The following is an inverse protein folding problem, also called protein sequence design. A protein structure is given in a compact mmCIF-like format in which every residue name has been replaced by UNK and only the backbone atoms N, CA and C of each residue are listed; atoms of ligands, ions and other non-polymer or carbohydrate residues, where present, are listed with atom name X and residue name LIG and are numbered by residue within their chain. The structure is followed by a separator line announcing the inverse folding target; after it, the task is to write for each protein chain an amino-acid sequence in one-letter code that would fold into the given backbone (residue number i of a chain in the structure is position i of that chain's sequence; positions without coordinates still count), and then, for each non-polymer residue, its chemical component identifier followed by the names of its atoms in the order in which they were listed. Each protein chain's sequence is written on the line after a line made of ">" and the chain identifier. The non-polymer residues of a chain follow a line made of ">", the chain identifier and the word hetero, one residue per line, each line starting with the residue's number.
data_IF_087158375817
#
_entry.id   IF_087158375817
#
_cell.length_a   1.000
_cell.length_b   1.000
_cell.length_c   1.000
_cell.angle_alpha   90.00
_cell.angle_beta   90.00
_cell.angle_gamma   90.00
#
_symmetry.space_group_name_H-M   'P 1'
#
loop_
_entity.id
_entity.type
_entity.pdbx_description
1 polymer ?
#
# COMPACT_ATOMS: atom_id res chain seq x y z
N UNK A 1 22.05 32.64 -2.78
CA UNK A 1 21.28 32.76 -3.54
C UNK A 1 20.11 32.91 -2.45
N UNK A 2 19.44 33.89 -2.81
CA UNK A 2 18.12 34.35 -1.82
C UNK A 2 16.98 33.19 -2.29
N UNK A 3 16.32 32.85 -1.13
CA UNK A 3 14.92 31.67 -1.38
C UNK A 3 13.98 32.61 -1.70
N UNK A 4 13.42 32.48 -3.20
CA UNK A 4 12.23 33.24 -3.35
C UNK A 4 10.88 32.19 -2.88
N UNK A 5 9.99 32.71 -2.19
CA UNK A 5 9.09 32.59 -1.61
C UNK A 5 8.17 31.34 -2.49
N UNK A 6 7.70 30.36 -1.33
CA UNK A 6 6.71 29.09 -2.17
C UNK A 6 5.30 30.42 -2.62
N UNK A 7 4.72 29.79 -4.23
CA UNK A 7 3.96 30.39 -4.64
C UNK A 7 2.51 29.94 -3.89
N UNK A 8 1.60 30.76 -3.39
CA UNK A 8 0.50 30.60 -2.97
C UNK A 8 -0.73 29.22 -3.10
N UNK A 9 -0.25 28.36 -1.84
CA UNK A 9 -1.15 27.23 -1.92
C UNK A 9 -2.98 27.48 -2.47
N UNK A 10 -3.50 26.95 -3.46
CA UNK A 10 -4.53 26.76 -3.67
C UNK A 10 -5.36 25.88 -2.50
N UNK A 11 -5.70 26.76 -1.59
CA UNK A 11 -6.66 26.05 -0.86
C UNK A 11 -8.05 25.25 -1.37
N UNK A 12 -7.50 24.12 -1.64
CA UNK A 12 -8.61 23.67 -1.35
C UNK A 12 -9.22 22.96 0.33
N UNK A 13 -9.64 23.73 1.20
CA UNK A 13 -10.41 23.68 2.53
C UNK A 13 -11.41 22.88 2.02
N UNK A 14 -11.47 21.11 2.92
CA UNK A 14 -12.74 20.41 2.92
C UNK A 14 -12.72 20.27 4.22
N UNK A 15 -14.16 21.46 4.94
CA UNK A 15 -14.69 21.08 6.04
C UNK A 15 -15.25 19.75 6.03
N UNK A 16 -15.24 19.15 7.19
CA UNK A 16 -16.52 17.95 7.84
C UNK A 16 -16.47 16.62 7.36
N UNK A 17 -15.24 16.27 8.62
CA UNK A 17 -15.39 14.29 8.46
C UNK A 17 -15.60 14.30 9.90
N UNK A 18 -15.97 14.87 10.77
CA UNK A 18 -15.45 13.94 12.15
C UNK A 18 -16.09 12.57 11.99
N UNK A 19 -14.66 11.80 12.65
CA UNK A 19 -14.60 10.59 12.47
C UNK A 19 -16.35 9.71 13.41
N UNK A 20 -16.20 8.55 12.93
CA UNK A 20 -17.33 8.22 13.72
C UNK A 20 -17.05 7.09 14.55
N UNK A 21 -17.92 6.47 15.44
CA UNK A 21 -17.75 5.94 16.43
C UNK A 21 -16.63 4.78 16.65
N UNK A 22 -16.10 4.30 15.24
CA UNK A 22 -15.22 3.30 14.92
C UNK A 22 -14.22 3.71 14.21
N UNK A 23 -13.64 4.97 14.19
CA UNK A 23 -12.75 5.62 13.19
C UNK A 23 -12.89 5.50 11.74
N UNK A 24 -14.15 5.02 11.18
CA UNK A 24 -14.79 5.11 9.53
C UNK A 24 -14.94 6.81 9.27
N UNK A 25 -14.77 7.19 8.23
CA UNK A 25 -15.70 8.00 7.39
C UNK A 25 -17.21 7.85 7.13
N UNK A 26 -17.33 6.89 6.54
CA UNK A 26 -18.45 5.90 6.01
C UNK A 26 -18.66 4.82 5.43
N UNK A 27 -19.71 4.51 5.41
CA UNK A 27 -20.13 3.23 4.43
C UNK A 27 -19.73 3.24 3.23
N UNK A 28 -19.13 2.19 2.51
CA UNK A 28 -18.75 2.18 1.58
C UNK A 28 -19.80 1.79 0.37
N UNK A 29 -20.48 2.57 -0.53
CA UNK A 29 -21.93 1.98 -1.07
C UNK A 29 -21.68 0.92 -1.94
N UNK A 30 -20.46 0.65 -2.49
CA UNK A 30 -20.70 -1.17 -3.50
C UNK A 30 -19.55 -2.17 -2.66
N UNK A 31 -19.69 -2.08 -1.42
CA UNK A 31 -18.61 -2.66 -0.72
C UNK A 31 -18.70 -4.31 -0.78
N UNK A 32 -20.13 -4.71 -1.27
CA UNK A 32 -19.58 -5.98 -1.33
C UNK A 32 -19.41 -6.47 -2.54
N UNK A 33 -19.24 -5.85 -3.60
CA UNK A 33 -18.24 -5.99 -4.96
C UNK A 33 -17.17 -5.34 -4.67
N UNK A 34 -16.35 -4.10 -3.76
CA UNK A 34 -14.69 -4.31 -3.39
C UNK A 34 -14.11 -5.01 -2.43
N UNK A 35 -14.89 -5.29 -1.59
CA UNK A 35 -14.95 -6.45 -0.78
C UNK A 35 -13.89 -7.77 -1.68
N UNK A 36 -14.60 -8.03 -2.55
CA UNK A 36 -13.88 -8.49 -3.63
C UNK A 36 -12.65 -8.43 -4.84
N UNK A 37 -12.24 -7.35 -4.24
CA UNK A 37 -11.13 -6.64 -5.13
C UNK A 37 -9.54 -7.46 -4.97
N UNK A 38 -8.72 -8.14 -6.48
CA UNK A 38 -7.88 -8.51 -6.14
C UNK A 38 -6.89 -7.60 -5.68
N UNK A 39 -5.96 -8.21 -4.81
CA UNK A 39 -4.73 -8.17 -4.24
C UNK A 39 -3.84 -8.36 -5.46
N UNK A 40 -2.47 -7.61 -5.67
CA UNK A 40 -1.75 -7.76 -6.07
C UNK A 40 -0.49 -7.54 -5.69
N UNK A 41 0.22 -8.39 -5.42
CA UNK A 41 2.14 -8.24 -4.44
C UNK A 41 2.75 -7.98 -5.58
N UNK A 42 3.79 -7.37 -5.73
CA UNK A 42 5.25 -7.49 -6.03
C UNK A 42 6.36 -7.98 -5.76
N UNK A 43 6.93 -9.21 -5.65
CA UNK A 43 8.04 -9.88 -4.94
C UNK A 43 8.86 -10.77 -5.81
N UNK A 44 10.53 -10.39 -4.95
CA UNK A 44 11.30 -10.96 -5.73
C UNK A 44 12.40 -11.54 -4.50
N UNK A 45 13.10 -12.62 -5.04
CA UNK A 45 14.34 -13.22 -3.81
C UNK A 45 15.38 -12.90 -4.44
N UNK A 46 16.26 -12.05 -3.93
CA UNK A 46 17.58 -11.59 -4.84
C UNK A 46 18.87 -12.95 -4.34
N UNK A 47 18.20 -14.28 -3.16
CA UNK A 47 18.98 -14.87 -3.01
C UNK A 47 19.04 -16.47 -3.91
N UNK A 48 17.89 -16.38 -4.64
CA UNK A 48 17.76 -17.25 -5.56
C UNK A 48 18.80 -17.36 -7.09
N UNK A 49 19.73 -18.50 -6.99
CA UNK A 49 20.80 -18.77 -7.81
C UNK A 49 20.06 -18.65 -9.53
N UNK A 50 19.35 -18.83 -9.83
CA UNK A 50 19.31 -18.32 -11.35
C UNK A 50 18.31 -17.25 -11.74
N UNK A 51 18.04 -16.59 -10.48
CA UNK A 51 17.32 -15.13 -11.14
C UNK A 51 18.93 -14.63 -10.95
N UNK A 52 19.76 -14.32 -10.16
CA UNK A 52 21.54 -14.11 -10.65
C UNK A 52 22.29 -14.33 -11.68
N UNK A 53 21.65 -15.74 -11.75
CA UNK A 53 22.31 -15.86 -13.43
C UNK A 53 21.66 -15.39 -14.13
N UNK A 54 20.65 -15.01 -14.38
CA UNK A 54 19.90 -14.57 -14.89
C UNK A 54 20.02 -12.73 -15.42
N UNK A 55 19.89 -12.09 -13.92
CA UNK A 55 20.73 -10.54 -13.87
C UNK A 55 21.86 -10.56 -14.00
N UNK A 56 23.48 -11.67 -14.22
CA UNK A 56 24.46 -11.61 -14.60
C UNK A 56 24.21 -11.55 -16.23
N UNK A 57 24.02 -12.32 -16.75
CA UNK A 57 23.67 -12.69 -18.40
C UNK A 57 22.88 -10.81 -18.85
N UNK A 58 22.18 -10.44 -18.33
CA UNK A 58 22.03 -9.09 -18.30
C UNK A 58 23.15 -8.07 -18.46
N UNK A 59 24.18 -8.66 -17.68
CA UNK A 59 25.25 -7.57 -17.79
C UNK A 59 24.83 -6.82 -15.94
N UNK A 60 24.06 -7.16 -15.15
CA UNK A 60 23.73 -6.34 -13.84
C UNK A 60 24.61 -7.10 -12.65
N UNK A 61 25.00 -6.66 -11.86
CA UNK A 61 25.71 -7.17 -10.79
C UNK A 61 24.99 -7.83 -9.92
N UNK A 62 25.45 -9.77 -9.77
CA UNK A 62 25.04 -10.48 -9.19
C UNK A 62 24.75 -10.34 -7.54
N UNK A 63 23.95 -10.84 -7.06
CA UNK A 63 23.38 -10.61 -5.73
C UNK A 63 22.29 -9.92 -5.48
N UNK A 64 21.73 -9.38 -6.57
CA UNK A 64 20.96 -7.46 -6.46
C UNK A 64 21.75 -6.71 -6.21
N UNK A 65 20.85 -5.57 -5.76
CA UNK A 65 20.69 -4.46 -4.43
C UNK A 65 20.22 -4.70 -3.78
N UNK A 66 19.80 -3.67 -2.34
CA UNK A 66 18.79 -4.04 -1.18
C UNK A 66 17.33 -4.42 -1.46
N UNK A 67 17.17 -4.09 -2.73
CA UNK A 67 15.74 -4.09 -3.64
C UNK A 67 15.72 -5.57 -4.05
N UNK A 68 16.57 -5.98 -3.82
CA UNK A 68 16.27 -8.03 -4.27
C UNK A 68 16.41 -8.34 -3.28
N UNK A 69 16.48 -7.98 -1.72
CA UNK A 69 16.93 -9.20 -0.72
C UNK A 69 15.47 -9.56 -0.27
N UNK A 70 15.42 -10.67 -0.16
CA UNK A 70 14.07 -10.95 0.69
C UNK A 70 14.63 -11.09 2.36
N UNK A 71 14.00 -10.57 3.32
CA UNK A 71 13.86 -11.35 4.63
C UNK A 71 12.37 -11.45 5.29
N UNK A 72 11.70 -11.98 5.14
CA UNK A 72 10.28 -12.37 5.26
C UNK A 72 9.39 -11.68 5.17
N UNK A 73 9.67 -10.14 4.37
CA UNK A 73 8.89 -8.76 4.27
C UNK A 73 7.23 -9.75 3.83
N UNK A 74 7.08 -10.56 3.04
CA UNK A 74 6.44 -11.13 2.39
C UNK A 74 5.19 -11.39 2.85
N UNK A 75 5.55 -12.36 3.89
CA UNK A 75 4.82 -13.92 4.67
C UNK A 75 4.42 -12.54 5.38
N UNK A 76 5.09 -11.99 6.21
CA UNK A 76 4.10 -10.78 7.20
C UNK A 76 3.49 -9.91 6.85
N UNK A 77 3.43 -9.08 5.76
CA UNK A 77 2.89 -8.51 4.90
C UNK A 77 1.31 -9.29 4.68
N UNK A 78 1.42 -9.99 4.03
CA UNK A 78 0.23 -11.01 3.95
C UNK A 78 -0.42 -11.47 5.05
N UNK A 79 0.22 -11.83 6.02
CA UNK A 79 -0.61 -12.29 7.81
C UNK A 79 -0.99 -10.99 7.99
N UNK A 80 -0.27 -9.68 7.71
CA UNK A 80 -0.56 -8.28 8.39
C UNK A 80 -2.26 -7.53 7.91
N UNK A 81 -2.32 -7.96 6.33
CA UNK A 81 -3.17 -7.94 5.34
C UNK A 81 -4.20 -8.73 6.05
N UNK A 82 -4.39 -10.28 6.64
CA UNK A 82 -5.68 -10.70 6.94
C UNK A 82 -5.45 -10.53 8.54
N UNK A 83 -4.85 -10.13 9.06
CA UNK A 83 -5.14 -9.55 10.72
C UNK A 83 -5.90 -8.61 10.70
N UNK A 84 -5.57 -7.64 9.64
CA UNK A 84 -5.92 -6.34 10.07
C UNK A 84 -6.56 -5.41 9.31
N UNK A 85 -6.84 -6.20 8.06
CA UNK A 85 -7.66 -5.95 6.62
C UNK A 85 -8.91 -7.20 6.40
N UNK A 86 -9.19 -8.19 7.41
CA UNK A 86 -9.92 -9.14 7.10
C UNK A 86 -11.41 -9.23 5.78
N UNK A 87 -11.95 -7.64 5.95
CA UNK A 87 -13.00 -7.42 5.15
C UNK A 87 -12.49 -8.03 3.62
N UNK A 88 -11.17 -7.65 3.75
CA UNK A 88 -10.95 -8.08 2.00
C UNK A 88 -10.63 -9.46 1.65
N UNK A 89 -11.29 -9.72 0.83
CA UNK A 89 -11.54 -11.36 0.58
C UNK A 89 -11.49 -11.69 -0.51
N UNK A 90 -11.06 -10.25 -1.25
CA UNK A 90 -10.31 -10.73 -2.79
C UNK A 90 -9.56 -11.86 -3.18
N UNK A 91 -9.12 -12.18 -4.54
CA UNK A 91 -7.60 -13.38 -4.70
C UNK A 91 -6.32 -12.39 -4.76
N UNK A 92 -5.48 -12.91 -4.07
CA UNK A 92 -3.95 -12.76 -3.98
C UNK A 92 -2.93 -13.48 -5.21
N UNK A 93 -2.79 -12.51 -6.13
CA UNK A 93 -1.70 -13.13 -7.12
C UNK A 93 -0.16 -11.85 -6.37
N UNK A 94 0.45 -13.11 -6.35
CA UNK A 94 1.64 -12.77 -6.18
C UNK A 94 3.19 -13.14 -7.70
N UNK A 95 3.12 -11.54 -7.92
CA UNK A 95 3.94 -11.34 -9.14
C UNK A 95 5.15 -11.53 -9.06
N UNK A 96 5.94 -12.33 -9.67
CA UNK A 96 7.92 -12.86 -9.48
C UNK A 96 8.23 -12.38 -10.79
N UNK A 97 9.66 -12.40 -10.25
CA UNK A 97 10.57 -13.21 -11.61
C UNK A 97 10.56 -14.91 -11.89
N UNK A 98 9.87 -15.72 -12.09
CA UNK A 98 9.73 -16.69 -11.79
C UNK A 98 9.84 -17.58 -10.80
N UNK A 99 9.58 -16.87 -9.29
CA UNK A 99 10.04 -17.60 -8.15
C UNK A 99 8.95 -17.98 -7.09
N UNK A 100 8.53 -18.83 -6.23
CA UNK A 100 7.71 -19.19 -5.58
C UNK A 100 8.34 -18.59 -4.13
N UNK A 101 7.53 -18.32 -3.02
CA UNK A 101 8.08 -18.46 -1.65
C UNK A 101 8.44 -19.65 -1.11
N UNK A 102 9.33 -19.86 -0.50
CA UNK A 102 9.62 -21.40 0.20
C UNK A 102 8.54 -21.42 1.37
N UNK A 103 8.05 -20.63 1.82
CA UNK A 103 6.62 -20.88 3.29
C UNK A 103 5.67 -21.22 2.38
N UNK A 104 5.39 -20.72 1.00
CA UNK A 104 3.93 -20.54 0.42
C UNK A 104 3.12 -22.04 0.04
N UNK A 105 2.17 -22.15 0.45
CA UNK A 105 1.18 -23.47 0.13
C UNK A 105 0.73 -22.90 -1.41
N UNK A 106 1.11 -23.45 -2.21
CA UNK A 106 0.53 -22.84 -3.43
C UNK A 106 -0.97 -23.89 -3.95
N UNK A 107 -1.24 -24.57 -2.77
CA UNK A 107 -2.51 -25.29 -3.02
C UNK A 107 -3.65 -24.76 -3.04
N UNK A 108 -3.20 -23.49 -1.69
CA UNK A 108 -4.60 -22.67 -1.45
C UNK A 108 -5.36 -22.06 -2.65
N UNK A 109 -6.78 -22.13 -2.71
CA UNK A 109 -7.61 -21.76 -3.84
C UNK A 109 -7.75 -19.94 -3.46
N UNK A 110 -7.12 -19.36 -2.64
CA UNK A 110 -7.23 -18.15 -2.63
C UNK A 110 -5.77 -17.06 -3.34
N UNK A 111 -4.70 -17.82 -3.51
CA UNK A 111 -3.23 -17.37 -3.64
C UNK A 111 -2.60 -18.18 -4.70
N UNK A 112 -2.19 -16.97 -5.65
CA UNK A 112 -1.35 -17.46 -6.43
C UNK A 112 -0.41 -16.74 -7.42
N UNK A 113 0.57 -17.84 -7.48
CA UNK A 113 2.21 -17.24 -7.97
C UNK A 113 1.62 -16.79 -9.61
N UNK A 114 1.85 -15.50 -10.13
CA UNK A 114 2.62 -15.59 -11.13
C UNK A 114 3.72 -15.23 -12.03
N UNK A 115 3.85 -15.42 -12.66
CA UNK A 115 5.12 -15.21 -13.75
C UNK A 115 4.82 -14.07 -14.54
N UNK A 116 5.67 -12.85 -13.40
CA UNK A 116 5.68 -11.54 -14.47
C UNK A 116 5.79 -11.45 -15.80
N UNK A 117 6.83 -12.46 -16.68
CA UNK A 117 7.20 -12.40 -17.87
C UNK A 117 5.92 -12.83 -19.11
N UNK A 118 5.17 -13.53 -18.42
CA UNK A 118 4.29 -13.80 -19.08
C UNK A 118 2.89 -12.44 -19.35
N UNK A 119 3.11 -11.42 -18.44
CA UNK A 119 2.23 -10.37 -18.45
C UNK A 119 2.79 -9.29 -19.54
N UNK A 120 3.80 -9.62 -19.74
CA UNK A 120 4.86 -8.23 -20.85
C UNK A 120 4.80 -8.80 -22.18
N UNK A 121 4.22 -8.15 -22.94
CA UNK A 121 4.20 -8.25 -24.62
C UNK A 121 5.66 -9.04 -25.25
N UNK A 122 5.28 -9.97 -25.57
CA UNK A 122 6.34 -10.95 -26.12
C UNK A 122 6.95 -10.53 -27.81
N UNK A 123 8.09 -10.06 -27.74
CA UNK A 123 8.75 -9.90 -28.79
C UNK A 123 9.10 -7.97 -28.95
N UNK A 124 8.24 -7.32 -27.58
CA UNK A 124 8.86 -5.94 -27.57
C UNK A 124 9.66 -5.73 -26.28
N UNK A 125 9.35 -6.58 -25.27
CA UNK A 125 9.64 -6.25 -23.88
C UNK A 125 11.26 -7.23 -24.20
N UNK A 126 12.74 -6.51 -23.56
CA UNK A 126 13.52 -7.32 -23.38
C UNK A 126 13.44 -8.21 -22.04
N UNK A 127 13.27 -9.35 -22.67
CA UNK A 127 13.61 -10.28 -20.98
C UNK A 127 14.90 -10.90 -21.09
N UNK A 128 14.88 -11.32 -19.95
CA UNK A 128 14.02 -11.15 -18.48
C UNK A 128 14.13 -9.95 -17.96
N UNK A 129 13.09 -8.72 -17.19
CA UNK A 129 13.02 -7.59 -16.86
C UNK A 129 13.09 -7.73 -15.50
N UNK A 130 13.98 -6.63 -14.98
CA UNK A 130 14.12 -6.51 -13.70
C UNK A 130 13.80 -4.93 -12.91
N UNK A 131 13.14 -4.53 -14.09
CA UNK A 131 12.28 -2.76 -13.72
C UNK A 131 10.87 -2.65 -13.89
N UNK A 132 11.27 -2.41 -12.49
CA UNK A 132 9.62 -2.36 -11.67
C UNK A 132 8.54 -1.50 -12.92
N UNK A 133 9.05 -0.37 -13.01
CA UNK A 133 8.61 0.61 -13.92
C UNK A 133 8.01 0.05 -15.20
N UNK A 134 8.42 -1.15 -15.61
CA UNK A 134 8.22 -1.90 -16.67
C UNK A 134 7.02 -3.11 -15.95
N UNK A 135 7.66 -4.17 -15.60
CA UNK A 135 6.52 -4.65 -14.53
C UNK A 135 5.28 -4.27 -14.34
N UNK A 136 5.35 -3.36 -13.39
CA UNK A 136 3.51 -2.40 -13.46
C UNK A 136 2.75 -2.10 -13.68
N UNK A 137 3.32 -1.65 -15.31
CA UNK A 137 2.72 -1.44 -16.43
C UNK A 137 1.80 -2.53 -17.49
N UNK A 138 1.96 -3.79 -16.65
CA UNK A 138 1.37 -4.89 -16.85
C UNK A 138 0.67 -5.98 -16.17
N UNK A 139 0.72 -5.65 -15.11
CA UNK A 139 -0.22 -5.88 -13.85
C UNK A 139 -1.59 -5.77 -14.21
N UNK A 140 -2.30 -5.06 -14.85
CA UNK A 140 -3.53 -5.11 -15.05
C UNK A 140 -3.79 -6.55 -16.26
N UNK A 141 -2.67 -7.11 -16.75
CA UNK A 141 -2.96 -8.19 -17.58
C UNK A 141 -3.24 -9.93 -16.64
N UNK A 142 -3.14 -9.47 -15.65
CA UNK A 142 -3.01 -10.95 -14.87
C UNK A 142 -5.04 -11.38 -15.34
N UNK A 143 -4.56 -12.98 -15.30
CA UNK A 143 -6.06 -13.25 -16.03
C UNK A 143 -6.94 -13.23 -14.63
N UNK A 144 -8.02 -13.24 -14.64
CA UNK A 144 -8.91 -12.80 -13.55
C UNK A 144 -8.60 -11.85 -12.51
N UNK A 145 -8.00 -11.31 -12.51
CA UNK A 145 -7.97 -9.80 -12.14
C UNK A 145 -9.30 -8.43 -12.35
N UNK A 146 -9.85 -8.90 -11.46
CA UNK A 146 -11.06 -7.59 -10.60
C UNK A 146 -10.81 -6.24 -11.67
N UNK A 147 -11.71 -5.77 -11.89
CA UNK A 147 -11.66 -4.26 -12.36
C UNK A 147 -11.27 -3.26 -11.68
N UNK A 148 -11.11 -3.32 -9.95
CA UNK A 148 -10.73 -2.75 -9.52
C UNK A 148 -10.04 -3.51 -8.55
N UNK A 149 -8.47 -3.21 -8.76
CA UNK A 149 -7.65 -4.05 -7.81
C UNK A 149 -6.29 -3.45 -7.04
N UNK A 150 -5.94 -3.75 -5.87
CA UNK A 150 -4.55 -3.29 -4.78
C UNK A 150 -3.82 -3.62 -5.23
N UNK A 151 -2.90 -3.17 -5.64
CA UNK A 151 -1.26 -3.59 -5.80
C UNK A 151 -0.85 -3.03 -4.15
N UNK A 152 -0.13 -3.84 -3.94
CA UNK A 152 0.77 -4.06 -2.20
C UNK A 152 2.34 -4.12 -2.86
N UNK A 153 3.59 -3.49 -2.41
CA UNK A 153 5.05 -4.02 -1.88
C UNK A 153 4.83 -5.04 -1.26
N UNK A 154 5.63 -5.77 -1.47
CA UNK A 154 5.80 -7.05 -0.44
C UNK A 154 6.31 -6.11 1.31
N UNK A 155 7.10 -5.01 1.09
CA UNK A 155 7.68 -4.76 2.33
C UNK A 155 6.29 -3.47 3.06
N UNK A 156 4.95 -3.47 2.98
CA UNK A 156 3.81 -3.35 3.29
C UNK A 156 3.40 -3.85 4.75
N UNK A 157 3.46 -3.51 5.91
CA UNK A 157 2.93 -4.19 7.16
C UNK A 157 1.41 -3.08 7.89
N UNK A 158 0.64 -3.62 7.86
CA UNK A 158 -0.23 -3.16 8.56
C UNK A 158 0.00 -3.24 10.26
N UNK A 159 -0.35 -2.74 10.84
CA UNK A 159 -0.16 -2.34 12.14
C UNK A 159 -1.35 -2.09 12.85
N UNK A 160 -2.32 -1.93 12.75
CA UNK A 160 -3.68 -1.77 13.49
C UNK A 160 -4.57 -1.50 12.14
N UNK A 161 -6.42 -2.10 12.44
CA UNK A 161 -7.15 -2.42 11.74
C UNK A 161 -7.95 -1.26 10.76
N UNK A 162 -7.93 -1.62 9.54
CA UNK A 162 -7.91 -0.45 8.50
C UNK A 162 -9.53 -1.02 7.85
N UNK A 163 -10.01 0.39 7.67
CA UNK A 163 -11.60 0.12 7.37
C UNK A 163 -11.74 0.47 5.72
N UNK A 164 -12.80 -0.09 5.03
CA UNK A 164 -12.80 -0.09 4.00
C UNK A 164 -12.40 1.75 3.17
N UNK A 165 -13.17 2.57 3.78
CA UNK A 165 -13.15 3.81 3.50
C UNK A 165 -11.49 4.77 3.49
N UNK A 166 -10.79 3.67 3.72
CA UNK A 166 -9.28 3.75 3.57
C UNK A 166 -8.69 3.41 2.20
N UNK A 167 -9.09 2.89 1.24
CA UNK A 167 -8.65 2.35 0.20
C UNK A 167 -9.97 2.86 -0.94
N UNK A 168 -11.27 2.87 -0.68
CA UNK A 168 -12.42 3.26 -1.69
C UNK A 168 -13.08 4.76 -1.31
N UNK A 169 -13.83 5.28 -2.01
CA UNK A 169 -14.65 6.60 -1.92
C UNK A 169 -15.77 5.92 -1.10
N UNK A 170 -16.68 7.33 -0.60
CA UNK A 170 -18.17 7.03 0.19
C UNK A 170 -18.57 6.27 -1.09
N UNK A 171 -18.52 6.85 -2.25
CA UNK A 171 -19.42 6.12 -3.63
C UNK A 171 -18.94 5.09 -4.47
N UNK A 172 -17.97 4.66 -3.47
CA UNK A 172 -17.46 2.95 -4.33
C UNK A 172 -16.35 3.36 -5.00
N UNK A 173 -15.79 4.44 -5.51
CA UNK A 173 -14.46 4.54 -6.14
C UNK A 173 -13.40 4.14 -5.21
N UNK A 174 -12.15 4.70 -6.25
CA UNK A 174 -10.75 4.99 -5.89
C UNK A 174 -10.16 6.27 -4.67
N UNK A 175 -9.86 5.38 -3.98
CA UNK A 175 -9.01 6.51 -2.59
C UNK A 175 -7.65 6.42 -3.41
N UNK A 176 -6.98 7.92 -3.82
CA UNK A 176 -5.36 7.97 -4.57
C UNK A 176 -4.72 8.35 -3.04
N UNK A 177 -3.83 7.96 -2.53
CA UNK A 177 -3.35 8.63 -1.90
C UNK A 177 -1.73 8.90 -2.23
N UNK A 178 -1.80 10.12 -1.77
CA UNK A 178 -0.93 11.31 -1.79
C UNK A 178 0.30 11.98 -0.67
N UNK A 179 1.60 11.96 -0.48
CA UNK A 179 2.16 12.78 0.20
C UNK A 179 1.74 14.77 0.48
N UNK A 180 1.77 15.20 1.74
CA UNK A 180 1.99 16.53 1.61
C UNK A 180 2.70 17.16 0.27
N UNK A 181 4.02 16.70 -0.32
CA UNK A 181 5.35 17.19 -0.70
C UNK A 181 4.43 17.43 -2.43
N UNK A 182 4.88 18.43 -3.53
CA UNK A 182 4.49 18.08 -4.57
C UNK A 182 5.52 18.27 -5.19
N UNK A 183 5.17 17.62 -6.80
CA UNK A 183 6.28 17.30 -7.22
C UNK A 183 6.56 18.77 -8.48
N UNK A 184 7.99 18.96 -7.95
CA UNK A 184 8.23 19.94 -8.60
C UNK A 184 8.51 19.92 -10.51
N UNK A 185 8.22 20.75 -11.04
CA UNK A 185 8.31 20.97 -12.75
C UNK A 185 9.82 21.32 -13.01
N UNK A 186 10.67 20.64 -12.53
CA UNK A 186 11.92 20.75 -13.25
C UNK A 186 12.85 19.78 -13.93
N UNK A 187 13.65 20.02 -14.79
CA UNK A 187 14.77 19.01 -15.23
C UNK A 187 14.60 17.54 -14.58
N UNK A 188 14.24 16.59 -15.35
CA UNK A 188 14.44 15.12 -14.61
C UNK A 188 16.32 15.17 -14.75
N UNK A 189 16.46 14.54 -13.23
CA UNK A 189 17.88 14.79 -12.70
C UNK A 189 18.07 12.98 -13.13
N UNK A 190 18.60 12.69 -14.04
CA UNK A 190 19.84 11.25 -14.42
C UNK A 190 19.80 10.68 -13.38
N UNK A 191 20.57 11.08 -12.68
CA UNK A 191 21.24 10.31 -11.52
C UNK A 191 20.32 9.45 -10.02
N UNK A 192 19.10 9.55 -10.37
CA UNK A 192 18.15 8.88 -9.45
C UNK A 192 17.18 8.23 -10.50
N UNK A 193 17.09 7.46 -10.73
CA UNK A 193 15.99 6.59 -11.96
C UNK A 193 15.09 6.86 -11.59
N UNK A 194 13.97 6.97 -10.31
CA UNK A 194 13.13 6.96 -9.50
C UNK A 194 12.52 7.95 -10.13
N UNK A 195 13.30 9.11 -9.22
CA UNK A 195 12.99 10.56 -9.41
C UNK A 195 12.67 11.12 -10.78
N UNK A 196 13.51 10.50 -11.53
CA UNK A 196 12.93 10.72 -13.09
C UNK A 196 11.95 10.47 -13.50
N UNK A 197 11.51 9.02 -13.30
CA UNK A 197 10.43 8.77 -14.11
C UNK A 197 9.13 9.09 -13.14
N UNK A 198 9.28 9.62 -12.14
CA UNK A 198 7.91 10.50 -11.26
C UNK A 198 8.42 11.78 -12.62
N UNK A 199 8.94 12.39 -12.71
CA UNK A 199 8.99 13.89 -13.63
C UNK A 199 8.68 13.26 -14.87
N UNK A 200 9.39 12.68 -15.44
CA UNK A 200 8.96 12.39 -17.09
C UNK A 200 7.52 12.11 -16.75
N UNK A 201 6.76 11.14 -15.94
CA UNK A 201 5.00 11.14 -16.30
C UNK A 201 4.79 12.56 -16.01
N UNK A 202 5.21 13.62 -15.04
CA UNK A 202 4.89 14.44 -15.08
C UNK A 202 4.97 15.35 -16.17
N UNK A 203 5.31 15.34 -16.62
CA UNK A 203 6.29 16.13 -18.34
C UNK A 203 5.19 15.71 -19.78
N UNK A 204 4.94 14.15 -19.42
CA UNK A 204 4.26 13.80 -20.41
C UNK A 204 2.68 13.91 -20.12
N UNK A 205 2.23 13.99 -18.89
CA UNK A 205 0.69 14.35 -18.41
C UNK A 205 0.45 15.86 -19.18
N UNK A 206 1.19 16.88 -18.58
CA UNK A 206 1.11 17.97 -18.22
C UNK A 206 1.12 19.00 -20.05
N UNK A 207 2.09 18.13 -20.63
CA UNK A 207 1.83 17.94 -22.56
C UNK A 207 0.53 17.69 -22.96
N UNK A 208 -0.52 16.72 -22.06
CA UNK A 208 -1.24 15.98 -22.49
C UNK A 208 -2.38 16.36 -22.24
N UNK A 209 -2.74 16.86 -20.77
CA UNK A 209 -3.64 18.10 -20.50
C UNK A 209 -3.59 19.14 -20.14
N UNK A 210 -2.34 19.87 -20.75
CA UNK A 210 -2.39 21.28 -20.66
C UNK A 210 -2.13 21.66 -19.05
N UNK A 211 -0.90 22.96 -19.30
CA UNK A 211 -0.88 23.31 -17.65
C UNK A 211 0.18 22.43 -16.93
N UNK A 212 0.71 23.44 -16.10
CA UNK A 212 1.85 22.75 -14.84
C UNK A 212 0.94 22.15 -13.97
N UNK A 213 0.84 21.37 -13.96
CA UNK A 213 -0.67 20.84 -12.63
C UNK A 213 0.25 20.34 -11.56
N UNK A 214 0.12 20.83 -10.60
CA UNK A 214 0.87 20.75 -9.22
C UNK A 214 0.33 19.07 -8.48
N UNK A 215 1.08 18.13 -8.71
CA UNK A 215 0.78 16.95 -8.66
C UNK A 215 1.66 16.43 -7.45
N UNK A 216 0.98 16.18 -6.10
CA UNK A 216 1.64 15.78 -4.88
C UNK A 216 2.41 13.94 -5.43
N UNK A 217 3.25 14.11 -4.98
CA UNK A 217 4.22 12.48 -4.64
C UNK A 217 3.23 11.53 -4.16
N UNK A 218 3.17 10.24 -4.62
CA UNK A 218 2.14 9.38 -4.35
C UNK A 218 2.98 8.50 -3.34
N UNK A 219 1.70 8.02 -2.29
CA UNK A 219 2.13 8.01 -0.91
C UNK A 219 2.59 6.28 -1.07
N UNK A 220 3.70 6.10 -0.65
CA UNK A 220 4.59 4.64 -0.18
C UNK A 220 3.32 3.93 0.58
N UNK A 221 2.30 3.17 -0.19
CA UNK A 221 1.64 2.63 0.84
C UNK A 221 0.52 1.93 -0.49
N UNK A 222 -0.99 1.18 -0.44
CA UNK A 222 -1.15 0.38 -1.14
C UNK A 222 -1.93 1.84 -2.14
N UNK A 223 -1.93 0.83 -3.82
CA UNK A 223 -2.24 2.16 -4.53
C UNK A 223 -2.95 0.90 -5.37
N UNK A 224 -4.74 1.92 -5.38
CA UNK A 224 -5.91 1.45 -5.54
C UNK A 224 -5.89 1.51 -7.42
N UNK A 225 -6.20 0.58 -8.12
CA UNK A 225 -6.57 0.84 -9.26
C UNK A 225 -7.83 0.18 -9.77
N UNK A 226 -7.70 1.05 -10.92
CA UNK A 226 -8.99 0.64 -12.31
C UNK A 226 -8.06 0.17 -13.06
N UNK A 227 -8.81 -1.37 -13.31
CA UNK A 227 -7.75 -2.30 -14.89
C UNK A 227 -8.07 -1.48 -15.76
N UNK A 228 -9.71 -0.98 -15.95
CA UNK A 228 -9.84 -0.66 -17.10
C UNK A 228 -9.18 1.06 -17.50
N UNK A 229 -8.66 1.18 -16.54
CA UNK A 229 -8.20 2.78 -16.73
C UNK A 229 -6.37 2.39 -16.88
N UNK A 230 -5.91 1.14 -16.57
CA UNK A 230 -5.05 0.76 -17.82
C UNK A 230 -5.24 0.27 -19.03
N UNK A 231 -6.18 -0.06 -19.16
CA UNK A 231 -6.37 -0.26 -20.81
C UNK A 231 -6.15 0.80 -21.62
N UNK A 232 -7.25 1.80 -20.82
CA UNK A 232 -7.35 3.17 -21.84
C UNK A 232 -5.96 4.67 -21.69
N UNK A 233 -5.23 4.14 -20.43
CA UNK A 233 -4.19 4.62 -20.37
C UNK A 233 -3.05 3.84 -21.73
N UNK A 234 -3.11 2.33 -21.50
CA UNK A 234 -1.92 1.89 -22.77
C UNK A 234 -2.87 2.45 -24.50
N UNK A 235 -3.93 2.74 -24.57
CA UNK A 235 -4.47 3.39 -25.77
C UNK A 235 -3.70 4.43 -25.81
N UNK A 236 -3.82 5.83 -24.64
CA UNK A 236 -3.83 6.75 -24.82
C UNK A 236 -2.26 7.20 -25.32
N UNK A 237 -1.06 6.13 -24.16
CA UNK A 237 0.29 6.52 -23.77
C UNK A 237 0.87 5.90 -24.56
N UNK A 238 0.56 4.56 -25.48
CA UNK A 238 0.72 3.10 -26.12
C UNK A 238 2.70 3.32 -26.30
N UNK A 239 2.88 4.22 -27.06
CA UNK A 239 4.10 4.81 -27.72
C UNK A 239 5.36 5.09 -26.47
N UNK A 240 4.98 6.06 -25.63
CA UNK A 240 5.79 6.24 -24.45
C UNK A 240 5.99 5.12 -23.34
N UNK A 241 5.13 4.41 -23.27
CA UNK A 241 5.15 3.07 -22.62
C UNK A 241 5.69 2.34 -23.81
N UNK A 242 5.72 1.38 -24.50
CA UNK A 242 6.40 0.81 -25.57
C UNK A 242 7.88 1.23 -25.39
N UNK A 243 8.07 2.39 -25.27
CA UNK A 243 9.82 2.90 -25.38
C UNK A 243 10.71 2.62 -23.96
N UNK A 244 9.86 2.23 -22.84
CA UNK A 244 10.55 1.60 -21.62
C UNK A 244 10.77 0.14 -22.19
N UNK A 245 10.10 -0.72 -22.55
CA UNK A 245 10.13 -2.34 -22.88
C UNK A 245 11.33 -2.63 -23.02
N UNK A 246 12.21 -1.37 -23.42
CA UNK A 246 13.69 -2.39 -23.72
C UNK A 246 14.62 -2.35 -22.62
N UNK A 247 14.22 -1.19 -21.77
CA UNK A 247 14.82 -1.61 -20.14
C UNK A 247 14.86 -2.61 -19.46
N UNK A 248 16.05 -3.18 -19.09
CA UNK A 248 15.96 -4.35 -17.94
C UNK A 248 15.96 -3.89 -16.52
N UNK A 249 16.14 -2.48 -16.62
CA UNK A 249 16.53 -2.17 -15.08
C UNK A 249 16.03 -1.23 -15.05
N UNK A 250 15.44 -0.03 -14.17
CA UNK A 250 15.15 1.59 -13.52
C UNK A 250 15.68 2.16 -14.46
N UNK A 251 15.23 2.70 -15.61
CA UNK A 251 15.96 3.90 -16.44
C UNK A 251 15.93 5.04 -16.23
N UNK A 252 16.58 6.02 -16.36
CA UNK A 252 16.22 7.52 -16.60
C UNK A 252 14.90 8.10 -17.16
N UNK A 253 14.77 7.72 -18.75
CA UNK A 253 13.95 7.99 -19.29
C UNK A 253 12.40 6.84 -19.06
N UNK A 254 12.83 6.04 -18.46
CA UNK A 254 11.05 5.56 -17.74
C UNK A 254 9.93 6.90 -17.37
N UNK A 255 8.85 6.03 -17.28
CA UNK A 255 7.58 6.67 -16.85
C UNK A 255 7.35 5.83 -16.06
N UNK A 256 6.46 6.33 -14.15
CA UNK A 256 6.35 6.05 -12.98
C UNK A 256 4.47 5.57 -13.36
N UNK A 257 4.18 4.37 -13.73
CA UNK A 257 3.14 3.88 -13.89
C UNK A 257 2.08 4.04 -13.03
N UNK A 258 2.03 4.06 -11.39
CA UNK A 258 1.30 4.13 -10.51
C UNK A 258 0.78 5.66 -10.35
N UNK A 259 1.92 6.54 -10.71
CA UNK A 259 1.28 8.40 -10.92
C UNK A 259 1.02 8.67 -11.94
N UNK A 260 0.92 7.63 -13.08
CA UNK A 260 0.75 8.17 -14.43
C UNK A 260 -1.17 7.28 -14.15
N UNK A 261 -1.34 6.49 -13.74
CA UNK A 261 -3.03 6.06 -13.42
C UNK A 261 -3.43 6.66 -12.47
N UNK A 262 -2.74 7.41 -11.21
CA UNK A 262 -3.56 8.81 -10.25
C UNK A 262 -4.15 9.64 -11.29
N UNK A 263 -2.56 10.55 -12.15
CA UNK A 263 -2.77 11.53 -12.66
C UNK A 263 -4.15 11.10 -13.79
N UNK A 264 -3.71 10.27 -14.55
CA UNK A 264 -5.43 9.77 -15.66
C UNK A 264 -6.56 9.64 -15.08
N UNK A 265 -6.65 9.40 -13.77
CA UNK A 265 -7.83 9.42 -12.91
C UNK A 265 -8.40 10.42 -13.00
N UNK A 266 -7.82 11.08 -12.18
CA UNK A 266 -8.01 12.80 -11.77
C UNK A 266 -8.28 13.06 -12.87
N UNK A 267 -7.56 13.60 -14.65
CA UNK A 267 -7.94 14.48 -15.10
C UNK A 267 -9.23 13.57 -16.17
N UNK A 268 -9.71 12.39 -16.53
CA UNK A 268 -10.45 12.30 -17.33
C UNK A 268 -10.57 10.92 -16.95
N UNK A 269 -10.30 9.96 -16.39
CA UNK A 269 -10.42 8.68 -16.21
C UNK A 269 -11.57 8.36 -15.25
N UNK A 270 -11.71 9.13 -14.58
CA UNK A 270 -13.00 9.09 -13.50
C UNK A 270 -14.08 9.33 -13.94
N UNK A 271 -14.40 10.80 -14.48
CA UNK A 271 -15.50 10.79 -15.67
C UNK A 271 -15.63 9.64 -16.94
N UNK A 272 -14.87 9.49 -17.40
CA UNK A 272 -14.81 8.95 -18.64
C UNK A 272 -15.33 7.42 -18.20
N UNK A 273 -14.85 6.66 -16.83
CA UNK A 273 -15.17 5.21 -16.85
C UNK A 273 -16.03 5.60 -15.85
N UNK A 274 -17.04 6.56 -14.87
CA UNK A 274 -17.80 6.77 -13.86
C UNK A 274 -17.27 6.14 -12.46
N UNK A 275 -16.08 6.14 -12.32
CA UNK A 275 -15.51 5.95 -11.36
C UNK A 275 -14.58 7.25 -9.98
N UNK A 276 -15.61 7.25 -9.43
CA UNK A 276 -15.17 8.43 -8.18
C UNK A 276 -13.76 8.36 -7.93
N UNK A 277 -13.17 9.37 -7.99
CA UNK A 277 -11.64 9.43 -7.04
C UNK A 277 -11.83 10.16 -6.22
N UNK A 278 -11.09 9.73 -5.31
CA UNK A 278 -10.69 10.81 -3.99
C UNK A 278 -9.18 10.86 -2.93
N UNK A 279 -8.96 11.95 -3.37
CA UNK A 279 -7.52 12.27 -2.43
C UNK A 279 -7.40 12.22 -0.84
N UNK A 280 -6.42 11.75 -0.21
CA UNK A 280 -6.54 11.50 0.91
C UNK A 280 -6.42 12.97 1.46
N UNK A 281 -7.24 13.23 2.74
CA UNK A 281 -6.87 14.78 3.55
C UNK A 281 -5.34 14.75 3.79
N UNK A 282 -4.59 15.94 4.06
CA UNK A 282 -3.56 15.91 4.87
C UNK A 282 -3.25 15.48 6.44
N UNK A 283 -4.52 15.22 6.73
CA UNK A 283 -5.01 14.59 8.48
C UNK A 283 -3.92 12.97 8.27
N UNK A 284 -4.39 12.76 6.85
CA UNK A 284 -4.29 11.21 7.01
C UNK A 284 -3.00 10.78 6.42
N UNK A 285 -2.31 12.01 5.40
CA UNK A 285 -0.95 11.58 5.28
C UNK A 285 0.30 10.67 6.44
N UNK A 286 0.20 11.25 7.11
CA UNK A 286 1.24 10.55 8.74
C UNK A 286 0.49 9.02 8.87
N UNK A 287 -0.60 8.65 8.85
CA UNK A 287 -1.12 7.27 8.79
C UNK A 287 -0.26 6.10 7.94
N UNK A 288 0.08 6.59 7.01
CA UNK A 288 0.90 5.13 6.56
C UNK A 288 2.63 5.92 6.20
N UNK A 289 3.36 5.03 7.56
CA UNK A 289 4.58 5.41 7.81
C UNK A 289 5.64 5.01 6.59
N UNK A 290 6.69 5.71 5.81
CA UNK A 290 7.60 5.13 5.59
C UNK A 290 8.73 4.92 6.18
N UNK A 291 9.26 3.70 6.39
CA UNK A 291 10.18 3.73 7.61
C UNK A 291 11.38 3.20 6.45
N UNK A 292 12.04 3.95 6.82
CA UNK A 292 13.64 3.41 6.20
C UNK A 292 14.48 2.85 6.74
N UNK A 293 14.89 1.35 6.94
CA UNK A 293 15.57 0.93 7.73
C UNK A 293 16.63 0.58 7.52
N UNK A 294 18.08 1.13 8.00
CA UNK A 294 19.00 0.98 8.22
C UNK A 294 20.14 0.61 9.11
N UNK A 295 21.34 0.09 8.66
CA UNK A 295 22.42 0.20 9.66
C UNK A 295 22.74 1.30 10.84
N UNK A 296 22.73 0.99 11.94
CA UNK A 296 23.31 2.05 12.82
C UNK A 296 22.39 3.21 13.35
N UNK A 297 20.87 2.75 13.11
CA UNK A 297 19.90 3.19 13.60
C UNK A 297 18.59 2.45 14.68
N UNK A 298 19.26 1.70 14.97
CA UNK A 298 18.64 0.56 15.68
C UNK A 298 17.76 0.77 16.87
N UNK A 299 18.13 2.05 17.37
CA UNK A 299 17.62 2.39 19.00
C UNK A 299 16.32 2.86 18.34
N UNK A 300 16.81 4.17 17.56
CA UNK A 300 15.31 4.99 16.41
C UNK A 300 14.07 3.73 15.75
N UNK A 301 14.49 2.61 15.51
CA UNK A 301 13.93 1.75 14.67
C UNK A 301 13.04 0.33 15.80
N UNK A 302 13.84 0.55 16.95
CA UNK A 302 13.36 -0.44 18.05
C UNK A 302 12.49 0.04 19.19
N UNK A 303 12.64 1.69 18.85
CA UNK A 303 11.57 2.70 19.26
C UNK A 303 10.09 2.75 18.68
N UNK A 304 10.17 2.84 17.45
CA UNK A 304 9.33 2.81 16.70
C UNK A 304 8.36 1.27 16.46
N UNK A 305 9.31 0.40 16.11
CA UNK A 305 8.62 -0.68 16.44
C UNK A 305 7.99 -1.21 17.72
N UNK A 306 8.57 -0.75 18.55
CA UNK A 306 7.78 -0.70 20.39
C UNK A 306 6.63 -0.23 20.20
N UNK A 307 6.52 1.00 19.61
CA UNK A 307 5.28 1.93 19.57
C UNK A 307 4.24 1.56 18.84
N UNK A 308 4.41 0.39 17.51
CA UNK A 308 3.96 -0.16 17.10
C UNK A 308 2.96 -1.51 17.96
N UNK A 309 3.87 -1.88 18.08
CA UNK A 309 3.57 -3.63 19.38
C UNK A 309 2.41 -3.15 20.24
N UNK A 310 3.00 -1.51 20.99
CA UNK A 310 2.31 -1.29 21.97
C UNK A 310 0.85 -0.55 21.57
N UNK A 311 0.47 -0.80 20.17
CA UNK A 311 -0.46 0.32 19.71
C UNK A 311 -0.29 1.54 20.43
N UNK A 312 0.21 2.29 19.73
CA UNK A 312 0.67 3.96 20.08
C UNK A 312 1.02 4.32 18.39
N UNK A 313 0.87 5.72 18.58
CA UNK A 313 0.91 6.64 17.76
C UNK A 313 -0.35 6.66 16.81
N UNK A 314 -0.17 7.40 15.49
CA UNK A 314 -1.78 7.39 14.67
C UNK A 314 -1.18 6.54 13.60
N UNK A 315 -0.02 5.49 13.33
CA UNK A 315 0.54 4.81 12.00
C UNK A 315 -0.90 3.80 12.18
N UNK A 316 -1.41 3.40 11.11
CA UNK A 316 -1.51 2.47 10.67
C UNK A 316 -0.90 1.08 9.81
N UNK A 317 -0.57 1.98 9.28
CA UNK A 317 0.82 0.82 8.01
C UNK A 317 2.17 1.11 8.14
N UNK A 318 3.04 0.60 8.25
CA UNK A 318 4.09 0.65 8.23
C UNK A 318 4.85 0.06 6.55
N UNK A 319 5.54 1.14 6.18
CA UNK A 319 6.12 0.64 4.57
C UNK A 319 7.99 0.05 4.87
N UNK A 320 8.11 -0.84 5.50
CA UNK A 320 9.30 -1.25 6.03
C UNK A 320 10.76 -1.18 4.50
N UNK A 321 10.72 -0.06 4.06
CA UNK A 321 11.94 -0.24 2.97
C UNK A 321 13.46 -0.54 3.59
N UNK A 322 14.19 -1.84 3.39
CA UNK A 322 15.18 -2.68 3.44
C UNK A 322 16.36 -2.60 2.98
N UNK A 323 16.90 -1.30 3.45
CA UNK A 323 18.36 -0.63 3.02
C UNK A 323 19.37 -0.98 4.46
N UNK A 324 19.55 -2.53 4.92
CA UNK A 324 20.52 -2.82 5.53
C UNK A 324 21.08 -3.78 5.00
N UNK A 325 22.19 -4.57 6.21
CA UNK A 325 22.57 -5.56 5.88
C UNK A 325 23.48 -6.28 7.16
N UNK A 326 23.39 -5.62 8.27
CA UNK A 326 23.50 -6.11 9.43
C UNK A 326 23.02 -7.24 10.05
N UNK A 327 23.49 -8.42 10.36
CA UNK A 327 22.45 -9.57 10.97
C UNK A 327 21.99 -8.97 12.34
N UNK A 328 22.09 -7.63 12.95
CA UNK A 328 21.59 -6.96 13.88
C UNK A 328 20.37 -6.35 14.02
N UNK A 329 20.35 -6.10 12.62
CA UNK A 329 19.29 -5.01 11.89
C UNK A 329 18.15 -6.42 11.80
N UNK A 330 18.99 -7.29 11.00
CA UNK A 330 18.00 -8.22 10.28
C UNK A 330 17.20 -8.89 11.98
N UNK A 331 17.80 -9.21 12.88
CA UNK A 331 17.48 -10.04 14.08
C UNK A 331 16.22 -8.97 14.60
N UNK A 332 16.40 -7.82 14.36
CA UNK A 332 15.55 -7.11 15.02
C UNK A 332 14.35 -6.70 13.81
N UNK A 333 14.61 -6.50 12.97
CA UNK A 333 12.91 -6.94 12.23
C UNK A 333 12.51 -7.74 12.31
N UNK A 334 12.98 -9.15 12.25
CA UNK A 334 12.50 -10.45 13.04
C UNK A 334 11.79 -10.62 14.17
N UNK A 335 12.76 -10.16 15.05
CA UNK A 335 11.88 -10.09 16.05
C UNK A 335 10.70 -9.34 15.96
N UNK A 336 10.64 -7.93 15.67
CA UNK A 336 8.95 -7.10 15.43
C UNK A 336 8.41 -8.11 14.94
N UNK A 337 8.31 -8.46 13.67
CA UNK A 337 7.47 -9.32 12.69
C UNK A 337 7.20 -10.89 14.20
N UNK A 338 7.55 -11.66 13.88
CA UNK A 338 7.81 -12.43 14.96
C UNK A 338 6.77 -12.16 16.25
N UNK A 339 6.50 -11.13 17.21
CA UNK A 339 6.05 -10.16 18.23
C UNK A 339 4.43 -9.96 17.57
N UNK A 340 4.36 -9.39 16.35
CA UNK A 340 3.28 -8.28 15.59
C UNK A 340 1.91 -9.39 15.09
N UNK A 341 3.00 -10.73 14.59
CA UNK A 341 2.52 -11.27 14.16
C UNK A 341 2.46 -12.94 14.01
N UNK A 342 2.80 -13.22 15.26
CA UNK A 342 3.39 -14.70 15.74
C UNK A 342 2.70 -15.90 14.67
N UNK A 343 1.54 -15.87 14.84
CA UNK A 343 0.28 -17.01 13.79
C UNK A 343 0.29 -17.08 12.83
N UNK A 344 0.95 -18.31 12.11
CA UNK A 344 0.97 -18.52 10.84
C UNK A 344 0.17 -18.28 10.11
N UNK A 345 -0.77 -18.49 8.95
CA UNK A 345 -1.59 -17.71 8.09
C UNK A 345 -1.96 -19.08 7.28
N UNK A 346 -3.14 -19.40 6.72
CA UNK A 346 -3.75 -20.34 6.02
C UNK A 346 -2.86 -20.65 4.86
N UNK A 347 -2.15 -19.85 4.34
CA UNK A 347 -1.30 -19.71 3.14
C UNK A 347 -0.11 -20.55 3.11
N UNK A 348 0.70 -20.71 4.50
CA UNK A 348 1.68 -20.92 4.84
C UNK A 348 1.93 -22.90 5.17
N UNK A 349 2.76 -23.23 4.70
CA UNK A 349 3.30 -24.60 4.77
C UNK A 349 3.59 -24.81 6.34
N UNK A 350 3.20 -25.84 6.93
CA UNK A 350 3.13 -26.32 8.58
C UNK A 350 5.23 -25.92 8.29
N UNK A 351 5.06 -25.37 9.78
CA UNK A 351 6.57 -25.51 10.18
C UNK A 351 7.49 -26.68 10.23
N UNK A 352 8.09 -26.66 9.30
CA UNK A 352 9.15 -27.91 9.05
C UNK A 352 8.92 -28.53 7.32
N UNK A 353 7.95 -27.85 6.84
CA UNK A 353 7.84 -28.30 5.25
C UNK A 353 8.52 -27.39 4.48
N UNK A 354 8.87 -25.96 4.96
CA UNK A 354 9.82 -25.15 4.07
C UNK A 354 10.27 -25.77 3.24
N UNK A 355 10.24 -25.37 2.16
CA UNK A 355 11.22 -26.17 1.00
C UNK A 355 12.46 -24.82 0.79
N UNK A 356 13.40 -25.34 -0.23
CA UNK A 356 14.28 -24.61 -1.33
C UNK A 356 12.98 -23.79 -2.04
N UNK A 357 13.49 -22.10 -2.13
CA UNK A 357 13.13 -21.36 -2.95
C UNK A 357 12.52 -22.42 -4.78
N UNK A 358 11.44 -22.46 -4.67
CA UNK A 358 11.21 -23.23 -6.14
C UNK A 358 10.92 -21.74 -7.22
N UNK A 359 11.84 -22.64 -8.11
CA UNK A 359 11.75 -21.54 -9.27
C UNK A 359 11.57 -22.10 -10.93
N UNK A 360 10.36 -21.32 -12.00
CA UNK A 360 9.95 -21.85 -13.04
C UNK A 360 11.76 -22.04 -13.65
N UNK A 361 12.80 -21.52 -13.80
CA UNK A 361 13.60 -21.30 -13.54
C UNK A 361 15.34 -21.96 -12.75
N UNK A 362 15.32 -23.28 -13.20
CA UNK A 362 15.72 -23.99 -12.22
C UNK A 362 16.80 -25.27 -13.59
N UNK A 363 17.54 -25.59 -12.39
CA UNK A 363 18.68 -26.50 -12.96
C UNK A 363 20.18 -25.81 -13.01
N UNK A 364 21.42 -26.72 -13.42
CA UNK A 364 22.62 -26.23 -13.37
C UNK A 364 22.57 -24.48 -14.83
N UNK A 365 22.05 -25.10 -15.26
CA UNK A 365 21.76 -24.59 -16.52
C UNK A 365 21.01 -22.90 -16.35
N UNK A 366 20.15 -23.43 -15.61
CA UNK A 366 18.41 -22.42 -15.55
C UNK A 366 17.83 -22.35 -16.98
N UNK A 367 17.66 -23.86 -16.71
CA UNK A 367 16.63 -23.69 -18.07
C UNK A 367 15.38 -23.60 -17.66
N UNK A 368 14.15 -22.70 -18.39
CA UNK A 368 12.60 -22.49 -18.32
C UNK A 368 12.03 -23.88 -18.41
N UNK A 369 10.89 -23.75 -17.48
CA UNK A 369 10.19 -25.17 -17.50
C UNK A 369 8.48 -24.05 -16.60
N UNK A 370 7.85 -24.03 -17.59
CA UNK A 370 6.77 -23.00 -17.36
C UNK A 370 5.49 -24.04 -16.74
N UNK A 371 5.92 -25.07 -16.09
CA UNK A 371 5.03 -25.98 -15.21
C UNK A 371 4.96 -26.11 -14.10
N UNK A 372 6.24 -25.02 -13.95
CA UNK A 372 6.06 -24.57 -12.15
C UNK A 372 5.39 -23.91 -11.54
N UNK A 373 5.29 -22.74 -12.69
CA UNK A 373 4.11 -21.42 -12.15
C UNK A 373 3.13 -21.38 -13.40
N UNK A 374 2.55 -22.40 -13.83
CA UNK A 374 1.83 -21.98 -14.90
C UNK A 374 0.65 -20.76 -14.97
N UNK A 375 0.32 -19.92 -16.29
CA UNK A 375 -0.67 -18.92 -16.61
C UNK A 375 -1.86 -19.33 -15.55
N UNK A 376 -2.22 -18.53 -15.30
CA UNK A 376 -3.44 -18.06 -13.94
C UNK A 376 -4.53 -18.21 -14.97
N UNK A 377 -5.57 -19.31 -14.77
CA UNK A 377 -6.59 -19.24 -15.61
C UNK A 377 -7.69 -18.06 -15.37
N UNK A 378 -8.24 -18.14 -16.54
CA UNK A 378 -9.24 -16.51 -16.05
C UNK A 378 -10.27 -16.47 -14.69
N UNK A 379 -10.87 -17.96 -15.21
CA UNK A 379 -11.89 -18.34 -13.48
C UNK A 379 -11.01 -18.15 -12.02
N UNK A 380 -9.86 -18.14 -11.95
CA UNK A 380 -9.29 -18.14 -10.63
C UNK A 380 -10.09 -17.14 -9.68
N UNK A 381 -10.93 -18.11 -8.46
CA UNK A 381 -11.90 -17.32 -8.03
C UNK A 381 -12.55 -16.59 -8.99
N UNK A 382 -13.27 -17.00 -9.84
CA UNK A 382 -14.37 -16.86 -10.39
C UNK A 382 -15.86 -17.04 -9.57
N UNK A 383 -16.06 -15.98 -8.73
CA UNK A 383 -17.33 -15.86 -8.67
C UNK A 383 -18.35 -15.94 -9.46
N UNK A 384 -19.11 -17.02 -9.29
CA UNK A 384 -19.99 -17.21 -10.77
C UNK A 384 -21.04 -16.20 -10.10
N UNK A 385 -21.08 -14.93 -10.76
CA UNK A 385 -22.17 -13.97 -11.83
C UNK A 385 -22.49 -15.00 -12.41
N UNK A 386 -23.51 -16.18 -12.00
CA UNK A 386 -24.58 -16.93 -12.77
C UNK A 386 -25.22 -15.65 -13.65
N UNK A 387 -25.04 -15.37 -15.12
CA UNK A 387 -25.91 -15.25 -15.78
C UNK A 387 -27.60 -15.33 -15.80
N UNK A 388 -27.98 -15.39 -14.77
CA UNK A 388 -29.71 -14.97 -14.96
C UNK A 388 -30.15 -13.54 -14.77
N UNK A 389 -30.68 -13.26 -15.52
CA UNK A 389 -31.72 -12.03 -15.92
C UNK A 389 -32.57 -12.51 -15.05
N UNK A 390 -33.64 -11.91 -14.63
CA UNK A 390 -34.30 -11.30 -14.18
C UNK A 390 -34.93 -12.00 -12.42
N UNK A 391 -35.27 -11.21 -11.99
CA UNK A 391 -36.17 -10.53 -10.54
C UNK A 391 -35.04 -11.13 -8.91
N UNK A 392 -34.70 -10.13 -8.32
CA UNK A 392 -34.21 -10.21 -7.03
C UNK A 392 -34.85 -11.30 -6.29
N UNK A 393 -34.29 -12.25 -6.02
CA UNK A 393 -34.33 -13.07 -4.86
C UNK A 393 -33.07 -13.72 -4.37
N UNK A 394 -32.47 -13.79 -3.11
CA UNK A 394 -31.58 -14.42 -2.49
C UNK A 394 -31.39 -15.52 -2.45
N UNK A 395 -30.29 -16.37 -3.59
CA UNK A 395 -30.19 -17.61 -3.10
C UNK A 395 -29.05 -17.83 -2.60
N UNK A 396 -28.85 -19.13 -2.06
CA UNK A 396 -28.48 -19.59 -0.85
C UNK A 396 -27.23 -20.20 -0.55
N UNK A 397 -26.90 -19.06 0.41
CA UNK A 397 -25.68 -19.43 1.52
C UNK A 397 -24.59 -20.14 0.96
N UNK A 398 -23.50 -19.86 0.29
CA UNK A 398 -21.81 -20.46 0.04
C UNK A 398 -21.95 -20.23 1.68
N UNK A 399 -21.29 -21.11 2.19
CA UNK A 399 -21.13 -21.64 3.55
C UNK A 399 -19.91 -20.95 3.69
N UNK A 400 -20.04 -19.54 4.69
CA UNK A 400 -19.10 -18.71 5.26
C UNK A 400 -18.03 -19.31 6.14
N UNK A 401 -16.70 -19.42 5.37
CA UNK A 401 -15.54 -19.46 6.19
C UNK A 401 -15.35 -18.63 7.40
N UNK A 402 -15.88 -18.26 8.41
CA UNK A 402 -15.41 -17.40 8.94
C UNK A 402 -13.90 -17.86 9.75
N UNK A 403 -13.29 -17.14 9.94
CA UNK A 403 -11.95 -17.02 10.43
C UNK A 403 -12.13 -17.25 11.88
N UNK A 404 -11.36 -17.78 12.85
CA UNK A 404 -11.35 -17.37 14.39
C UNK A 404 -11.16 -15.83 14.51
N UNK A 405 -10.53 -15.15 13.74
CA UNK A 405 -9.99 -13.57 14.27
C UNK A 405 -11.46 -12.63 13.57
N UNK A 406 -12.19 -13.37 12.63
CA UNK A 406 -13.34 -12.62 12.29
C UNK A 406 -14.49 -12.82 13.56
N UNK A 407 -14.61 -14.08 14.16
CA UNK A 407 -15.16 -14.09 15.47
C UNK A 407 -14.94 -13.09 16.34
N UNK A 408 -13.46 -13.15 16.64
CA UNK A 408 -12.60 -12.07 17.83
C UNK A 408 -13.49 -10.46 17.74
N UNK A 409 -13.71 -10.24 16.05
CA UNK A 409 -13.85 -9.19 16.20
C UNK A 409 -15.14 -8.30 15.95
N UNK A 410 -15.78 -9.31 15.97
CA UNK A 410 -18.15 -9.59 16.13
C UNK A 410 -18.28 -9.82 17.70
N UNK A 411 -17.23 -10.35 18.29
CA UNK A 411 -17.02 -10.26 19.81
C UNK A 411 -16.59 -9.08 20.93
N UNK A 412 -15.73 -8.19 19.75
CA UNK A 412 -14.92 -7.18 20.03
C UNK A 412 -15.65 -5.84 19.99
N UNK A 413 -17.38 -5.53 19.94
CA UNK A 413 -18.80 -5.17 19.80
C UNK A 413 -18.16 -4.27 21.77
N UNK A 414 -18.47 -3.33 22.35
CA UNK A 414 -18.05 -3.00 23.42
C UNK A 414 -19.33 -3.59 24.27
N UNK A 415 -18.75 -4.57 25.32
CA UNK A 415 -20.44 -4.39 25.99
C UNK A 415 -20.62 -3.35 26.37
N UNK A 416 -22.26 -3.30 27.34
CA UNK A 416 -22.77 -2.22 27.93
C UNK A 416 -22.33 -1.65 28.71
N UNK A 417 -21.71 -2.24 29.60
CA UNK A 417 -21.11 -1.73 31.26
C UNK A 417 -19.75 -1.31 30.57
N UNK A 418 -18.70 -1.56 29.43
CA UNK A 418 -18.13 -0.81 28.96
C UNK A 418 -17.87 0.85 28.84
N UNK A 419 -18.97 1.38 28.18
CA UNK A 419 -19.84 2.11 27.47
C UNK A 419 -20.16 3.32 29.12
N UNK A 420 -20.66 2.20 29.76
CA UNK A 420 -20.58 3.10 31.18
C UNK A 420 -20.09 3.52 31.85
N UNK A 421 -18.73 2.44 31.84
CA UNK A 421 -17.52 3.03 32.59
C UNK A 421 -17.09 4.42 32.01
N UNK A 422 -17.13 4.54 30.82
CA UNK A 422 -16.41 5.66 30.14
C UNK A 422 -17.14 6.99 30.58
N UNK A 423 -18.32 6.94 30.07
CA UNK A 423 -19.37 8.00 30.53
C UNK A 423 -19.39 8.64 31.87
N UNK A 424 -19.24 7.67 33.02
CA UNK A 424 -19.00 8.08 34.24
C UNK A 424 -17.34 8.46 34.59
N UNK A 425 -16.48 8.38 33.99
CA UNK A 425 -15.28 8.45 33.90
C UNK A 425 -15.12 10.13 33.36
N UNK A 426 -15.97 10.60 32.18
CA UNK A 426 -15.92 11.41 31.31
C UNK A 426 -16.63 12.53 32.36
N UNK A 427 -17.71 12.10 32.81
CA UNK A 427 -18.13 12.91 33.51
C UNK A 427 -17.76 13.59 34.84
N UNK A 428 -16.86 12.62 35.60
CA UNK A 428 -16.31 12.75 36.42
C UNK A 428 -14.70 13.54 36.27
N UNK A 429 -14.04 13.74 35.49
CA UNK A 429 -13.12 14.18 35.01
C UNK A 429 -13.84 15.98 34.57
N UNK A 430 -14.64 16.22 34.02
CA UNK A 430 -15.00 17.25 33.75
C UNK A 430 -15.39 18.16 35.03
N UNK A 431 -15.88 17.87 35.88
CA UNK A 431 -16.55 18.44 37.46
C UNK A 431 -14.68 18.59 38.09
N UNK A 432 -14.03 17.84 38.40
CA UNK A 432 -12.75 18.09 38.36
C UNK A 432 -12.35 19.39 37.66
N UNK A 433 -11.62 19.15 36.58
CA UNK A 433 -11.70 20.03 35.81
C UNK A 433 -12.38 21.75 35.88
N UNK A 434 -13.62 21.70 35.81
CA UNK A 434 -14.65 22.60 36.78
C UNK A 434 -13.91 23.70 38.43
N UNK A 435 -14.15 22.07 38.93
CA UNK A 435 -13.51 22.76 40.35
C UNK A 435 -12.72 23.07 40.48
N UNK A 436 -11.07 22.54 39.54
CA UNK A 436 -9.68 22.92 39.49
C UNK A 436 -9.67 24.52 38.90
N UNK A 437 -9.92 24.86 37.77
CA UNK A 437 -10.58 26.07 37.25
C UNK A 437 -11.59 27.44 38.01
N UNK A 438 -12.21 26.74 38.67
CA UNK A 438 -12.79 27.59 39.85
C UNK A 438 -11.73 28.23 40.83
N UNK A 439 -10.64 26.91 41.20
CA UNK A 439 -9.81 27.15 42.41
C UNK A 439 -8.79 28.16 41.48
N UNK A 440 -8.43 28.20 40.73
CA UNK A 440 -7.32 28.74 39.76
C UNK A 440 -7.83 30.34 40.02
N UNK A 441 -9.02 30.48 39.57
CA UNK A 441 -9.51 31.53 39.70
C UNK A 441 -9.56 32.27 40.36
N UNK A 442 -10.19 31.99 41.24
CA UNK A 442 -10.07 32.21 43.01
C UNK A 442 -8.68 32.92 43.36
N UNK A 443 -7.59 31.83 43.49
CA UNK A 443 -6.73 31.99 43.94
C UNK A 443 -5.69 33.25 42.85
N UNK A 444 -5.92 33.83 41.68
CA UNK A 444 -5.14 34.28 41.30
C UNK A 444 -5.96 35.77 40.96
N UNK A 445 -7.44 35.36 41.64
CA UNK A 445 -7.77 37.11 41.76
C UNK A 445 -7.89 37.79 43.38
N UNK A 446 -6.62 37.03 43.79
CA UNK A 446 -6.34 38.06 45.07
C UNK A 446 -4.92 37.84 45.52
N UNK A 447 -4.41 39.14 44.84
CA UNK A 447 -3.21 39.80 45.73
C UNK A 447 -1.94 40.41 44.92
N UNK A 448 -2.07 41.72 44.60
CA UNK A 448 -1.00 42.71 45.03
C UNK A 448 -1.18 43.66 44.36
N UNK A 449 -0.98 44.71 45.48
CA UNK A 449 -1.75 46.22 46.06
C UNK A 449 -0.31 47.02 45.69
N UNK A 450 -0.71 48.27 44.31
CA UNK A 450 -0.01 49.65 44.65
C UNK A 450 1.67 49.73 44.55
N UNK A 451 1.71 50.28 43.20
CA UNK A 451 3.04 51.18 43.09
C UNK A 451 2.68 52.03 42.32
N UNK A 452 2.51 53.57 42.85
CA UNK A 452 2.87 54.96 42.42
C UNK A 452 3.66 55.12 41.19
N UNK A 453 3.39 56.18 39.90
CA UNK A 453 3.85 57.01 39.52
C UNK A 453 3.15 58.12 39.17
N UNK A 454 3.48 59.32 39.54
CA UNK A 454 2.71 60.59 39.47
C UNK A 454 3.36 61.26 38.00
N UNK A 455 2.45 62.10 37.35
CA UNK A 455 3.19 63.08 36.94
C UNK A 455 3.38 63.96 37.39
N UNK A 456 4.20 64.84 36.91
CA UNK A 456 4.82 66.50 37.09
C UNK A 456 6.12 66.05 36.69
N UNK A 457 6.73 67.36 35.51
CA UNK A 457 6.19 68.52 34.66
C UNK A 457 6.56 68.17 33.05
#
# INVERSE_FOLDING_TARGET
>A
MQQEPDPPARVAELISGLPSKDGSRCEVANLDTLRHAAIVYTWVNGTESCYNKRRARAGLPAGGSSRDKEMGELKYSLRSLLKFVPWLEGPIYIVTPGQIPDWLDTSNPRVRVVDQDDLLPKGKATLPTFDTNVIEQYLHKIPGLTDVFIHMNDDYLFIKPVTPDRFFTCDGGLRLLTEINHIRHVASQKSNAWLASVRNTVTLTDKTYGGEHVYNFLKHAPFVYSRLAFEEIHKKFGKELDATLPHQMRHPDDLNMPLLHHIYMQEEGSKKLGIPVELNPLSECDDWLLVRIKDNIEDSLNTQFKMALENKGKEILLALNDEYTSPKTAALVGRFYSQLLPEPAFFELPEGKYVDVVSNWNGPDCTYDPSVIPLPEADFMSLRVAEEGADWAPAPTLTRFRSPNERAFAEMTPSFAWNLALNVGYGFGLVIAAVISVYIFRFSSKGTPGLHASKQT
#
